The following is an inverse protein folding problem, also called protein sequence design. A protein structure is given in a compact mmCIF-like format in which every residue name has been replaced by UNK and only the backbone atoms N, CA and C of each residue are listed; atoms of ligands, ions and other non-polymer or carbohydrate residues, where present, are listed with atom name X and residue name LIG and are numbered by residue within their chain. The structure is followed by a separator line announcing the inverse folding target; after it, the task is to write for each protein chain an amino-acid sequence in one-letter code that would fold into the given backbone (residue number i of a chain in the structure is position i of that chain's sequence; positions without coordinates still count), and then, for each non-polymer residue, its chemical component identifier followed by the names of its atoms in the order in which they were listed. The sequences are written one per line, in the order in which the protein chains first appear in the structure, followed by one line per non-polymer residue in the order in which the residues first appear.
data_IF_452508832667
#
_entry.id   IF_452508832667
#
_cell.length_a   1.000
_cell.length_b   1.000
_cell.length_c   1.000
_cell.angle_alpha   90.00
_cell.angle_beta   90.00
_cell.angle_gamma   90.00
#
_symmetry.space_group_name_H-M   'P 1'
#
loop_
_entity.id
_entity.type
_entity.pdbx_description
1 polymer ?
#
# COMPACT_ATOMS: atom_id res chain seq x y z
N UNK A 1 38.20 51.29 -9.70
CA UNK A 1 38.87 50.69 -8.31
C UNK A 1 37.22 49.54 -8.37
N UNK A 2 37.65 47.60 -8.34
CA UNK A 2 37.04 47.21 -8.02
C UNK A 2 37.07 46.81 -6.21
N UNK A 3 35.91 46.86 -5.71
CA UNK A 3 36.13 46.80 -4.38
C UNK A 3 35.86 44.92 -4.33
N UNK A 4 36.92 44.18 -3.65
CA UNK A 4 36.81 42.94 -3.74
C UNK A 4 36.58 42.65 -2.01
N UNK A 5 35.20 42.63 -1.73
CA UNK A 5 34.85 42.56 -0.43
C UNK A 5 35.04 40.88 -0.61
N UNK A 6 36.06 40.41 0.20
CA UNK A 6 36.55 38.84 0.42
C UNK A 6 35.88 38.86 1.63
N UNK A 7 34.92 37.42 1.71
CA UNK A 7 34.14 36.80 2.44
C UNK A 7 34.93 36.79 4.08
N UNK A 8 34.95 37.00 5.20
CA UNK A 8 35.93 36.69 6.20
C UNK A 8 35.89 35.50 6.70
N UNK A 9 36.32 35.43 7.32
CA UNK A 9 36.38 34.03 7.58
C UNK A 9 35.60 33.84 8.85
N UNK A 10 35.14 34.65 9.46
CA UNK A 10 34.12 34.76 10.80
C UNK A 10 32.51 34.99 10.17
N UNK A 11 32.14 35.89 8.81
CA UNK A 11 30.79 35.08 8.15
C UNK A 11 30.99 33.89 7.60
N UNK A 12 31.84 33.49 7.56
CA UNK A 12 31.77 31.95 6.87
C UNK A 12 31.05 30.58 8.10
N UNK A 13 31.74 31.24 9.20
CA UNK A 13 31.58 30.31 10.41
C UNK A 13 29.88 30.04 10.75
N UNK A 14 30.22 32.04 11.28
CA UNK A 14 28.57 32.38 11.48
C UNK A 14 27.32 31.30 10.46
N UNK A 15 27.63 31.61 9.30
CA UNK A 15 26.56 31.01 8.09
C UNK A 15 26.42 29.81 8.81
N UNK A 16 27.50 28.57 8.87
CA UNK A 16 27.72 27.43 9.08
C UNK A 16 27.20 27.26 10.35
N UNK A 17 27.24 28.25 11.38
CA UNK A 17 26.32 27.48 12.47
C UNK A 17 24.81 27.81 12.51
N UNK A 18 24.72 28.91 11.99
CA UNK A 18 23.08 29.18 11.64
C UNK A 18 22.50 28.01 10.75
N UNK A 19 22.91 27.42 9.68
CA UNK A 19 22.81 26.28 9.11
C UNK A 19 22.70 24.66 9.70
N UNK A 20 23.90 24.56 10.51
CA UNK A 20 24.13 23.35 11.19
C UNK A 20 22.40 23.44 12.92
N UNK A 21 22.24 24.70 13.48
CA UNK A 21 21.20 24.96 14.00
C UNK A 21 19.39 24.49 13.51
N UNK A 22 19.78 25.14 12.36
CA UNK A 22 18.13 25.02 11.20
C UNK A 22 18.37 23.53 11.06
N UNK A 23 19.50 22.31 10.38
CA UNK A 23 19.69 21.52 10.04
C UNK A 23 19.05 20.50 11.48
N UNK A 24 19.90 20.83 12.91
CA UNK A 24 19.48 19.82 14.12
C UNK A 24 17.92 19.80 14.35
N UNK A 25 16.88 21.11 13.71
CA UNK A 25 15.88 21.36 14.49
C UNK A 25 14.82 20.52 13.17
N UNK A 26 15.41 20.41 12.32
CA UNK A 26 14.46 19.86 10.91
C UNK A 26 14.59 18.16 11.36
N UNK A 27 15.85 17.40 11.43
CA UNK A 27 16.21 15.82 11.41
C UNK A 27 15.37 15.03 12.37
N UNK A 28 14.65 15.48 13.50
CA UNK A 28 14.09 14.99 14.49
C UNK A 28 12.41 15.03 14.23
N UNK A 29 11.92 15.79 13.08
CA UNK A 29 10.27 15.70 12.37
C UNK A 29 10.39 14.89 11.45
N UNK A 30 11.21 13.89 11.50
CA UNK A 30 11.05 12.38 10.42
C UNK A 30 10.09 11.79 10.80
N UNK A 31 8.98 11.25 10.76
CA UNK A 31 8.48 10.28 11.19
C UNK A 31 8.51 9.07 11.18
N UNK A 32 9.59 8.73 11.69
CA UNK A 32 9.82 7.30 12.02
C UNK A 32 8.85 5.85 11.22
N UNK A 33 8.26 5.22 10.26
CA UNK A 33 7.24 4.22 9.93
C UNK A 33 6.34 5.02 8.78
N UNK A 34 5.60 4.14 9.05
CA UNK A 34 4.18 4.02 8.23
C UNK A 34 3.01 5.14 8.61
N UNK A 35 3.12 6.66 7.76
CA UNK A 35 1.58 7.59 8.11
C UNK A 35 0.09 7.18 7.83
N UNK A 36 -0.98 7.49 8.33
CA UNK A 36 -1.87 7.17 8.04
C UNK A 36 -2.00 7.00 5.92
N UNK A 37 -1.27 8.74 5.86
CA UNK A 37 -1.71 8.63 4.63
C UNK A 37 -0.84 7.49 3.57
N UNK A 38 0.56 6.78 4.33
CA UNK A 38 0.94 6.41 3.43
C UNK A 38 0.84 5.23 3.45
N UNK A 39 -0.11 4.44 4.56
CA UNK A 39 -1.41 3.35 4.82
C UNK A 39 -2.39 3.26 3.87
N UNK A 40 -2.79 4.41 4.03
CA UNK A 40 -3.86 4.85 2.73
C UNK A 40 -3.38 4.44 1.17
N UNK A 41 -2.46 4.95 1.19
CA UNK A 41 -1.55 4.75 -0.68
C UNK A 41 -1.28 2.90 -0.78
N UNK A 42 -0.69 2.12 0.26
CA UNK A 42 -1.17 0.73 -0.15
C UNK A 42 -2.57 -0.20 -0.23
N UNK A 43 -3.21 0.75 0.59
CA UNK A 43 -5.05 0.14 0.23
C UNK A 43 -5.25 0.34 -1.01
N UNK A 44 -4.83 1.72 -1.98
CA UNK A 44 -5.13 2.11 -3.00
C UNK A 44 -4.38 1.19 -3.94
N UNK A 45 -3.28 1.03 -3.64
CA UNK A 45 -2.17 -0.26 -5.00
C UNK A 45 -2.76 -1.28 -4.64
N UNK A 46 -3.25 -1.65 -3.71
CA UNK A 46 -3.84 -3.06 -3.69
C UNK A 46 -5.33 -3.22 -4.22
N UNK A 47 -6.19 -2.32 -3.82
CA UNK A 47 -7.37 -1.93 -4.79
C UNK A 47 -7.43 -2.15 -6.06
N UNK A 48 -6.37 -1.14 -6.66
CA UNK A 48 -6.12 -0.89 -7.97
C UNK A 48 -5.32 -2.28 -8.80
N UNK A 49 -4.78 -3.09 -8.19
CA UNK A 49 -4.58 -4.48 -8.36
C UNK A 49 -5.27 -5.53 -8.84
N UNK A 50 -6.41 -5.44 -7.83
CA UNK A 50 -7.90 -6.38 -7.76
C UNK A 50 -8.71 -5.92 -8.42
N UNK A 51 -8.69 -4.52 -9.17
CA UNK A 51 -9.54 -4.04 -9.98
C UNK A 51 -9.00 -4.12 -11.45
N UNK A 52 -7.44 -4.30 -11.42
CA UNK A 52 -6.39 -4.74 -12.83
C UNK A 52 -7.04 -6.53 -13.04
N UNK A 53 -6.60 -7.45 -12.15
CA UNK A 53 -6.68 -8.35 -12.06
C UNK A 53 -8.32 -8.65 -12.60
N UNK A 54 -9.51 -7.83 -12.35
CA UNK A 54 -10.86 -8.36 -12.19
C UNK A 54 -11.05 -8.04 -13.83
N UNK A 55 -10.19 -6.94 -13.76
CA UNK A 55 -10.69 -6.33 -15.62
C UNK A 55 -9.57 -7.72 -16.68
N UNK A 56 -8.58 -7.91 -16.28
CA UNK A 56 -7.80 -8.84 -17.20
C UNK A 56 -8.85 -10.04 -17.20
N UNK A 57 -9.28 -10.64 -16.06
CA UNK A 57 -10.14 -11.69 -16.24
C UNK A 57 -11.41 -12.12 -17.33
N UNK A 58 -12.07 -10.60 -17.41
CA UNK A 58 -13.09 -10.68 -18.32
C UNK A 58 -12.59 -10.34 -20.19
N UNK A 59 -11.36 -9.67 -19.49
CA UNK A 59 -10.77 -9.59 -21.06
C UNK A 59 -9.74 -10.59 -21.75
N UNK A 60 -9.70 -11.72 -21.13
CA UNK A 60 -8.79 -12.82 -21.45
C UNK A 60 -9.97 -13.49 -21.65
N UNK A 61 -10.63 -13.73 -20.74
CA UNK A 61 -12.13 -14.86 -20.72
C UNK A 61 -11.60 -15.94 -19.92
N UNK A 62 -10.74 -16.02 -18.74
CA UNK A 62 -10.07 -16.85 -18.03
C UNK A 62 -9.90 -16.30 -16.48
N UNK A 63 -9.99 -17.14 -16.10
CA UNK A 63 -10.18 -16.73 -14.67
C UNK A 63 -8.60 -16.35 -13.90
N UNK A 64 -8.75 -15.39 -13.11
CA UNK A 64 -7.90 -14.66 -12.67
C UNK A 64 -7.53 -14.55 -11.28
N UNK A 65 -5.96 -15.09 -10.62
CA UNK A 65 -6.42 -15.26 -9.00
C UNK A 65 -4.85 -14.66 -8.88
N UNK A 66 -5.66 -13.64 -7.99
CA UNK A 66 -4.66 -12.50 -6.72
C UNK A 66 -4.26 -13.29 -6.05
N UNK A 67 -2.81 -13.50 -5.46
CA UNK A 67 -2.32 -14.09 -4.19
C UNK A 67 -1.94 -13.36 -3.29
N UNK A 68 -2.17 -13.95 -2.11
CA UNK A 68 -1.69 -12.96 -1.19
C UNK A 68 -0.81 -14.20 -0.07
N UNK A 69 0.28 -13.10 0.41
CA UNK A 69 0.78 -14.03 1.25
C UNK A 69 1.37 -13.11 2.63
N UNK A 70 0.61 -13.70 3.45
CA UNK A 70 0.78 -12.85 5.09
C UNK A 70 2.59 -13.25 5.32
N UNK A 71 3.48 -14.01 5.43
CA UNK A 71 4.55 -14.51 5.80
C UNK A 71 5.20 -13.34 4.88
N UNK A 72 5.13 -13.01 3.51
CA UNK A 72 6.14 -12.09 3.31
C UNK A 72 5.09 -10.68 2.47
N UNK A 73 4.23 -10.32 3.27
CA UNK A 73 3.49 -9.54 3.39
C UNK A 73 2.99 -8.87 2.22
N UNK A 74 2.98 -10.00 1.06
CA UNK A 74 3.11 -9.29 -0.82
C UNK A 74 1.47 -9.69 -0.86
N UNK A 75 1.46 -8.65 -1.80
CA UNK A 75 0.14 -9.20 -2.80
C UNK A 75 0.28 -9.17 -4.08
N UNK A 76 -0.30 -10.51 -5.19
CA UNK A 76 0.44 -10.19 -6.14
C UNK A 76 -0.79 -10.50 -7.07
N UNK A 77 -0.22 -9.97 -7.97
CA UNK A 77 -1.40 -9.87 -9.49
C UNK A 77 -1.25 -11.29 -10.29
N UNK A 78 -2.43 -12.06 -10.51
CA UNK A 78 -2.56 -13.22 -11.45
C UNK A 78 -2.24 -12.62 -12.87
N UNK A 79 -2.77 -11.31 -13.18
CA UNK A 79 -3.02 -11.12 -14.65
C UNK A 79 -1.21 -10.58 -15.01
N UNK A 80 -0.86 -10.04 -14.80
CA UNK A 80 0.68 -9.60 -14.82
C UNK A 80 1.77 -9.45 -13.96
N UNK A 81 1.79 -10.41 -12.89
CA UNK A 81 2.54 -10.19 -12.04
C UNK A 81 3.37 -9.44 -11.09
N UNK A 82 2.50 -8.60 -11.20
CA UNK A 82 2.41 -7.07 -10.34
C UNK A 82 2.52 -7.75 -8.76
N UNK A 83 3.76 -7.33 -8.14
CA UNK A 83 3.45 -7.08 -6.57
C UNK A 83 3.90 -5.79 -5.29
N UNK A 84 2.61 -5.76 -4.98
CA UNK A 84 2.14 -5.02 -3.71
C UNK A 84 3.33 -5.30 -2.61
N UNK A 85 4.01 -4.60 -1.95
CA UNK A 85 4.66 -5.25 -0.80
C UNK A 85 4.86 -4.64 0.30
N UNK A 86 3.98 -4.61 1.32
CA UNK A 86 3.69 -4.15 2.60
C UNK A 86 5.55 -4.06 3.77
N UNK A 87 5.14 -3.04 4.29
CA UNK A 87 6.39 -2.97 5.25
C UNK A 87 6.19 -3.42 6.59
N UNK A 88 6.75 -3.52 7.17
CA UNK A 88 6.70 -5.00 8.66
C UNK A 88 6.36 -4.60 9.61
N UNK A 89 5.89 -2.67 9.94
CA UNK A 89 4.88 -2.04 11.10
C UNK A 89 3.92 -2.16 10.40
N UNK A 90 3.30 -2.62 9.36
CA UNK A 90 1.81 -2.57 8.93
C UNK A 90 1.26 -4.22 9.34
N UNK A 91 0.40 -4.43 9.83
CA UNK A 91 -0.72 -5.74 10.24
C UNK A 91 -1.28 -5.60 9.04
N UNK A 92 -1.09 -7.09 8.58
CA UNK A 92 -1.57 -7.42 7.34
C UNK A 92 -2.11 -9.13 7.74
N UNK A 93 -4.15 -8.28 7.79
CA UNK A 93 -4.39 -9.81 7.16
C UNK A 93 -5.77 -9.80 6.34
N UNK A 94 -6.15 -11.10 5.98
CA UNK A 94 -7.43 -11.58 5.01
C UNK A 94 -8.44 -12.17 5.81
N UNK A 95 -9.49 -12.35 4.81
CA UNK A 95 -10.53 -12.90 5.34
C UNK A 95 -11.02 -13.28 3.84
N UNK A 96 -10.67 -14.83 3.53
CA UNK A 96 -10.69 -15.30 2.56
C UNK A 96 -11.92 -16.40 2.24
N UNK A 97 -12.78 -16.68 1.62
CA UNK A 97 -13.46 -17.22 1.04
C UNK A 97 -12.80 -18.77 1.17
N UNK A 98 -13.02 -19.95 1.49
CA UNK A 98 -12.24 -21.23 1.88
C UNK A 98 -12.93 -22.17 0.76
N UNK A 99 -13.89 -21.97 0.21
CA UNK A 99 -14.03 -22.50 -1.07
C UNK A 99 -14.60 -21.77 -2.36
N UNK A 100 -14.80 -21.82 -3.65
CA UNK A 100 -15.28 -21.04 -4.83
C UNK A 100 -14.92 -21.47 -6.00
N UNK A 101 -16.40 -21.37 -6.59
CA UNK A 101 -16.89 -22.74 -7.63
C UNK A 101 -16.88 -24.08 -7.49
N UNK A 102 -16.66 -24.62 -5.76
CA UNK A 102 -16.79 -25.79 -6.13
C UNK A 102 -15.41 -26.12 -5.56
N UNK A 103 -14.38 -25.73 -5.35
CA UNK A 103 -13.39 -25.99 -5.47
C UNK A 103 -12.85 -25.35 -3.93
N UNK A 104 -11.94 -25.93 -3.06
CA UNK A 104 -11.11 -25.11 -1.88
C UNK A 104 -10.17 -23.89 -2.84
N UNK A 105 -10.21 -23.18 -1.88
CA UNK A 105 -9.42 -21.98 -2.84
C UNK A 105 -8.05 -21.75 -1.89
N UNK A 106 -6.86 -21.60 -1.57
CA UNK A 106 -5.81 -20.68 -0.86
C UNK A 106 -6.13 -19.35 -0.83
N UNK A 107 -4.90 -18.72 -0.02
CA UNK A 107 -4.98 -17.67 -0.19
C UNK A 107 -4.86 -17.00 -1.08
N UNK A 108 -6.16 -16.98 -1.96
CA UNK A 108 -6.23 -16.22 -3.34
C UNK A 108 -7.54 -15.41 -3.07
N UNK A 109 -7.87 -14.32 -4.15
CA UNK A 109 -9.24 -13.92 -4.60
C UNK A 109 -9.38 -13.95 -5.63
N UNK A 110 -10.14 -15.00 -6.25
CA UNK A 110 -10.53 -15.21 -7.32
C UNK A 110 -11.00 -14.52 -8.66
N UNK A 111 -11.18 -14.07 -9.69
CA UNK A 111 -12.19 -12.94 -10.44
C UNK A 111 -12.27 -14.19 -11.67
N UNK A 112 -13.34 -14.24 -12.19
CA UNK A 112 -14.01 -14.85 -12.90
C UNK A 112 -14.17 -14.18 -14.44
N UNK A 113 -14.51 -14.70 -15.62
CA UNK A 113 -14.43 -13.89 -17.27
C UNK A 113 -16.08 -13.39 -16.74
N UNK A 114 -17.09 -13.64 -15.94
CA UNK A 114 -18.30 -13.01 -15.95
C UNK A 114 -18.07 -11.69 -15.11
N UNK A 115 -16.67 -11.13 -14.57
CA UNK A 115 -16.65 -10.20 -13.58
C UNK A 115 -16.87 -10.37 -12.04
N UNK A 116 -17.27 -11.38 -12.17
CA UNK A 116 -17.73 -11.82 -10.23
C UNK A 116 -16.39 -12.57 -9.87
N UNK A 117 -16.53 -12.54 -8.53
CA UNK A 117 -15.10 -13.23 -8.00
C UNK A 117 -15.25 -14.00 -6.53
N UNK A 118 -14.20 -14.62 -5.90
CA UNK A 118 -14.53 -15.12 -4.92
C UNK A 118 -14.82 -14.53 -3.92
N UNK A 119 -14.90 -13.17 -3.66
CA UNK A 119 -15.02 -12.16 -2.01
C UNK A 119 -13.84 -12.49 -1.77
N UNK A 120 -13.84 -11.62 -0.79
CA UNK A 120 -12.84 -11.31 0.58
C UNK A 120 -12.70 -9.98 1.13
N UNK A 121 -12.12 -10.25 1.90
CA UNK A 121 -11.92 -8.70 3.15
C UNK A 121 -10.17 -8.98 3.14
N UNK A 122 -9.29 -7.56 2.29
CA UNK A 122 -8.06 -7.38 3.08
C UNK A 122 -8.04 -6.25 3.56
N UNK A 123 -7.31 -7.07 5.37
CA UNK A 123 -7.11 -5.82 6.34
C UNK A 123 -5.97 -5.41 6.21
N UNK A 124 -5.40 -3.69 6.44
CA UNK A 124 -4.10 -3.21 6.79
C UNK A 124 -4.74 -2.47 7.74
N UNK A 125 -3.44 -2.83 8.66
CA UNK A 125 -3.59 -1.88 10.23
C UNK A 125 -2.35 -1.31 10.58
N UNK A 126 -2.19 -0.40 11.03
CA UNK A 126 -1.30 0.31 11.83
C UNK A 126 -1.60 1.11 12.79
N UNK A 127 -1.39 0.87 14.63
CA UNK A 127 -2.03 1.45 15.52
C UNK A 127 -3.22 1.27 15.69
N UNK A 128 -3.86 2.74 15.62
CA UNK A 128 -5.40 2.72 15.88
C UNK A 128 -5.75 2.78 14.34
N UNK A 129 -5.15 3.24 13.32
CA UNK A 129 -5.96 2.92 12.17
C UNK A 129 -5.35 1.93 10.96
N UNK A 130 -6.70 1.99 10.42
CA UNK A 130 -6.80 0.59 9.45
C UNK A 130 -7.54 1.15 8.19
N UNK A 131 -7.51 0.17 7.31
CA UNK A 131 -8.08 0.20 6.08
C UNK A 131 -8.83 -1.05 5.69
N UNK A 132 -9.50 -1.27 5.19
CA UNK A 132 -10.54 -2.81 5.13
C UNK A 132 -10.84 -3.07 3.24
N UNK A 133 -9.93 -3.62 2.43
CA UNK A 133 -10.55 -3.70 1.14
C UNK A 133 -11.19 -4.82 0.93
N UNK A 134 -12.66 -4.35 0.46
CA UNK A 134 -13.48 -5.58 0.23
C UNK A 134 -13.99 -5.83 -1.18
N UNK A 135 -13.67 -7.23 -1.27
CA UNK A 135 -14.03 -7.33 -2.86
C UNK A 135 -15.28 -8.21 -2.56
N UNK A 136 -16.66 -7.56 -3.71
CA UNK A 136 -17.81 -8.49 -3.77
C UNK A 136 -17.73 -9.34 -4.39
N UNK A 137 -18.35 -10.28 -4.11
CA UNK A 137 -18.74 -12.00 -4.52
C UNK A 137 -19.11 -11.82 -6.00
N UNK A 138 -20.41 -11.35 -5.50
CA UNK A 138 -21.55 -11.13 -7.03
C UNK A 138 -20.66 -10.46 -8.02
N UNK A 139 -20.43 -8.93 -7.90
CA UNK A 139 -20.15 -7.81 -8.80
C UNK A 139 -18.72 -8.03 -8.95
N UNK A 140 -17.53 -8.62 -8.34
CA UNK A 140 -16.03 -8.64 -8.07
C UNK A 140 -15.64 -6.99 -8.20
N UNK A 141 -16.95 -6.16 -7.49
CA UNK A 141 -16.51 -4.79 -6.82
C UNK A 141 -15.48 -4.63 -5.97
N UNK A 142 -14.55 -3.83 -5.96
CA UNK A 142 -13.49 -3.43 -4.80
C UNK A 142 -13.63 -1.89 -4.64
N UNK A 143 -13.40 -2.35 -2.96
CA UNK A 143 -14.01 -1.22 -2.30
C UNK A 143 -12.86 -0.62 -0.85
N UNK A 144 -12.45 0.14 -0.68
CA UNK A 144 -12.07 0.95 0.54
C UNK A 144 -12.18 1.41 1.41
N UNK A 145 -12.66 0.88 2.50
CA UNK A 145 -13.27 1.38 3.84
C UNK A 145 -12.46 1.36 5.10
N UNK A 146 -12.27 2.54 6.03
CA UNK A 146 -12.00 2.90 6.99
C UNK A 146 -12.00 2.21 7.74
N UNK A 147 -11.50 1.70 8.85
CA UNK A 147 -11.62 0.56 9.90
C UNK A 147 -10.53 1.12 11.18
N UNK A 148 -10.89 2.53 11.44
CA UNK A 148 -10.44 3.06 12.75
C UNK A 148 -10.85 2.27 13.64
N UNK A 149 -9.99 1.92 14.59
CA UNK A 149 -9.92 1.33 16.23
C UNK A 149 -10.74 2.51 16.99
N UNK A 150 -12.17 2.44 17.33
CA UNK A 150 -12.32 3.50 18.64
C UNK A 150 -11.26 2.93 19.95
#
# INVERSE_FOLDING_TARGET
MRDQNGFTLLEIISVLAIVALLAALILPAIPSGTSRARLEGYALDIAALLKGDRSAAIRVRAPVATTLNAHSQTVRSGADGSIVQLPGDVGFDAILAKRCGGRPVGATIDFFPTGMSCGGTIILSRQNVGFQIRVNWLTGGVEIVSADKS
#
